data_IF_013305731358
#
_entry.id   IF_013305731358
#
_cell.length_a   1.000
_cell.length_b   1.000
_cell.length_c   1.000
_cell.angle_alpha   90.00
_cell.angle_beta   90.00
_cell.angle_gamma   90.00
#
_symmetry.space_group_name_H-M   'P 1'
#
loop_
_entity.id
_entity.type
_entity.pdbx_description
1 polymer ?
#
# COMPACT_ATOMS: atom_id res chain seq x y z
N UNK A 1 13.07 -12.34 -3.34
CA UNK A 1 12.57 -11.61 -4.67
C UNK A 1 11.77 -10.38 -4.13
N UNK A 2 11.65 -9.44 -4.64
CA UNK A 2 10.39 -8.29 -4.27
C UNK A 2 9.06 -8.59 -4.69
N UNK A 3 8.18 -9.01 -3.48
CA UNK A 3 7.02 -9.11 -3.64
C UNK A 3 5.87 -7.87 -4.70
N UNK A 4 5.99 -7.41 -5.98
CA UNK A 4 5.54 -6.73 -6.68
C UNK A 4 3.88 -6.99 -6.51
N UNK A 5 3.41 -5.67 -6.25
CA UNK A 5 1.62 -5.36 -5.79
C UNK A 5 1.14 -4.15 -6.42
N UNK A 6 -0.45 -4.63 -6.67
CA UNK A 6 -1.47 -3.76 -7.31
C UNK A 6 -2.18 -2.91 -6.27
N UNK A 7 -2.74 -2.23 -6.51
CA UNK A 7 -3.16 -0.93 -5.89
C UNK A 7 -4.39 -1.73 -5.10
N UNK A 8 -5.21 -2.74 -5.41
CA UNK A 8 -6.47 -3.16 -4.66
C UNK A 8 -6.11 -4.22 -3.17
N UNK A 9 -4.83 -4.43 -3.02
CA UNK A 9 -5.01 -5.23 -1.96
C UNK A 9 -4.39 -4.46 -0.77
N UNK A 10 -4.43 -3.32 -0.86
CA UNK A 10 -4.25 -2.38 0.33
C UNK A 10 -5.02 -2.51 1.70
N UNK A 11 -4.47 -2.72 3.10
CA UNK A 11 -5.68 -2.67 4.01
C UNK A 11 -5.48 -1.83 4.74
N UNK A 12 -6.96 -1.57 4.85
CA UNK A 12 -7.49 0.20 6.22
C UNK A 12 -6.57 -1.10 7.40
N UNK A 13 -6.13 -0.27 8.36
CA UNK A 13 -5.47 -1.06 9.22
C UNK A 13 -5.82 -0.08 10.84
N UNK A 14 -6.95 0.23 11.30
CA UNK A 14 -7.70 1.04 11.93
C UNK A 14 -7.49 0.37 13.43
N UNK A 15 -6.73 -0.90 13.46
CA UNK A 15 -5.88 -1.55 14.59
C UNK A 15 -5.02 -0.88 15.01
N UNK A 16 -4.60 0.22 14.27
CA UNK A 16 -3.51 1.11 14.89
C UNK A 16 -4.02 1.95 15.98
N UNK A 17 -5.28 2.37 16.05
CA UNK A 17 -6.38 3.43 16.54
C UNK A 17 -6.50 2.91 18.28
N UNK A 18 -5.11 2.58 18.83
CA UNK A 18 -5.25 2.40 20.25
C UNK A 18 -5.30 3.32 21.39
N UNK A 19 -5.60 4.42 20.93
CA UNK A 19 -6.50 5.40 21.32
C UNK A 19 -7.86 6.04 21.38
N UNK A 20 -8.59 4.77 20.44
CA UNK A 20 -9.79 5.13 20.17
C UNK A 20 -10.21 3.39 20.85
N UNK A 21 -9.66 2.78 22.01
CA UNK A 21 -10.20 2.06 22.44
C UNK A 21 -11.21 2.28 22.95
N UNK A 22 -12.80 1.50 22.77
CA UNK A 22 -13.90 1.90 23.22
C UNK A 22 -14.04 0.86 24.53
N UNK A 23 -13.30 -0.13 23.72
CA UNK A 23 -13.38 -1.29 25.27
C UNK A 23 -12.52 -0.53 26.65
N UNK A 24 -11.56 0.10 26.34
CA UNK A 24 -10.83 0.96 27.53
C UNK A 24 -12.18 1.60 28.04
N UNK A 25 -12.60 2.72 27.66
CA UNK A 25 -13.78 3.21 28.20
C UNK A 25 -15.02 2.82 27.84
N UNK A 26 -15.07 2.01 27.76
CA UNK A 26 -16.90 1.33 28.26
C UNK A 26 -16.12 0.66 29.87
N UNK A 27 -14.95 -0.12 29.84
CA UNK A 27 -14.71 -0.79 31.15
C UNK A 27 -13.97 0.60 32.12
N UNK A 28 -14.11 1.63 31.69
CA UNK A 28 -13.61 3.12 32.47
C UNK A 28 -15.23 3.75 33.18
N UNK A 29 -16.20 3.62 31.66
CA UNK A 29 -17.87 3.90 32.70
C UNK A 29 -18.10 2.88 33.61
N UNK A 30 -17.81 1.58 33.19
CA UNK A 30 -18.17 0.40 34.53
C UNK A 30 -18.14 0.91 35.70
N UNK A 31 -16.45 0.88 35.99
CA UNK A 31 -16.07 1.46 37.10
C UNK A 31 -16.41 2.31 37.80
N UNK A 32 -17.07 3.28 36.63
CA UNK A 32 -17.78 4.53 37.21
C UNK A 32 -19.30 4.18 38.22
N UNK A 33 -19.33 3.12 38.05
CA UNK A 33 -21.01 2.43 38.42
C UNK A 33 -22.13 2.72 36.83
N UNK A 34 -21.76 3.34 36.29
CA UNK A 34 -22.42 2.98 34.35
C UNK A 34 -22.95 1.47 34.20
N UNK A 35 -24.25 1.37 33.90
CA UNK A 35 -24.76 0.11 33.09
C UNK A 35 -24.35 0.03 31.95
N UNK A 36 -24.78 -0.98 30.95
CA UNK A 36 -25.18 -0.72 29.91
C UNK A 36 -27.06 -0.65 29.69
N UNK A 37 -26.85 -0.15 28.36
CA UNK A 37 -26.38 0.08 27.11
C UNK A 37 -26.20 2.05 27.40
N UNK A 38 -24.38 1.31 26.79
CA UNK A 38 -24.02 2.69 27.43
C UNK A 38 -24.23 4.04 25.51
N UNK A 39 -24.22 4.87 25.65
CA UNK A 39 -24.63 5.65 24.43
C UNK A 39 -23.53 6.62 24.15
N UNK A 40 -23.53 7.05 22.67
CA UNK A 40 -21.93 7.63 22.46
C UNK A 40 -21.55 9.15 23.13
N UNK A 41 -22.17 9.14 23.59
CA UNK A 41 -22.15 10.93 24.36
C UNK A 41 -21.63 10.29 25.92
N UNK A 42 -21.60 9.23 26.33
CA UNK A 42 -20.66 8.83 27.60
C UNK A 42 -19.49 8.30 27.29
N UNK A 43 -19.33 7.70 26.39
CA UNK A 43 -18.40 7.29 25.83
C UNK A 43 -17.34 8.30 25.60
N UNK A 44 -17.78 9.41 24.23
CA UNK A 44 -17.66 10.87 23.87
C UNK A 44 -16.44 11.39 25.05
N UNK A 45 -17.51 11.53 26.36
CA UNK A 45 -17.10 12.32 27.43
C UNK A 45 -15.98 11.95 27.67
N UNK A 46 -15.77 10.60 28.11
CA UNK A 46 -14.75 9.74 29.03
C UNK A 46 -13.67 9.65 27.72
N UNK A 47 -13.78 9.59 26.86
CA UNK A 47 -12.43 9.83 25.92
C UNK A 47 -11.93 11.58 25.72
N UNK A 48 -13.01 12.40 25.85
CA UNK A 48 -12.13 13.80 25.92
C UNK A 48 -11.80 13.91 27.19
N UNK A 49 -11.87 13.47 28.47
CA UNK A 49 -11.42 13.34 29.53
C UNK A 49 -10.36 13.11 30.09
N UNK A 50 -9.52 11.93 29.07
CA UNK A 50 -8.58 11.18 29.10
C UNK A 50 -7.51 11.46 28.45
N UNK A 51 -6.40 12.34 29.01
CA UNK A 51 -4.93 12.83 28.20
C UNK A 51 -4.30 11.66 28.32
N UNK A 52 -4.24 11.18 28.49
CA UNK A 52 -3.14 9.54 28.31
C UNK A 52 -3.50 8.62 27.34
N UNK A 53 -5.34 9.00 26.75
CA UNK A 53 -5.56 7.46 25.83
C UNK A 53 -5.98 7.99 24.60
N UNK A 54 -6.51 9.91 24.73
CA UNK A 54 -6.54 10.51 24.02
C UNK A 54 -5.66 11.26 23.47
N UNK A 55 -5.42 11.23 21.77
CA UNK A 55 -4.58 12.62 21.22
C UNK A 55 -5.10 12.92 19.37
N UNK A 56 -5.89 14.03 19.73
CA UNK A 56 -6.22 14.49 18.64
C UNK A 56 -6.04 14.34 17.48
N UNK A 57 -4.19 15.32 17.76
CA UNK A 57 -3.44 15.25 16.96
C UNK A 57 -3.16 13.99 16.23
N UNK A 58 -2.96 12.80 16.53
CA UNK A 58 -2.79 11.24 16.47
C UNK A 58 -3.63 10.79 15.89
N UNK A 59 -5.28 10.82 16.15
CA UNK A 59 -6.48 10.51 15.35
C UNK A 59 -6.34 10.99 14.35
N UNK A 60 -6.25 12.43 14.30
CA UNK A 60 -5.92 12.99 12.78
C UNK A 60 -5.17 12.64 11.79
N UNK A 61 -4.04 12.35 12.02
CA UNK A 61 -3.24 11.53 11.25
C UNK A 61 -3.57 10.71 10.71
N UNK A 62 -4.05 9.19 11.73
CA UNK A 62 -4.23 8.09 11.48
C UNK A 62 -5.55 7.98 10.47
N UNK A 63 -6.40 8.82 11.07
CA UNK A 63 -7.95 8.82 9.94
C UNK A 63 -7.53 9.49 8.65
N UNK A 64 -6.61 10.47 8.74
CA UNK A 64 -5.93 11.29 6.89
C UNK A 64 -5.27 10.28 6.47
N UNK A 65 -4.21 9.41 6.90
CA UNK A 65 -3.68 8.02 6.55
C UNK A 65 -4.63 7.19 5.97
N UNK A 66 -5.41 6.34 6.82
CA UNK A 66 -6.17 5.17 6.66
C UNK A 66 -7.37 5.43 5.16
N UNK A 67 -7.83 6.95 5.43
CA UNK A 67 -9.01 7.09 4.57
C UNK A 67 -7.90 7.91 3.07
N UNK A 68 -6.88 7.88 3.15
CA UNK A 68 -5.83 7.63 2.01
C UNK A 68 -5.52 6.57 1.27
N UNK A 69 -5.77 5.53 1.82
CA UNK A 69 -5.95 4.13 1.42
C UNK A 69 -7.19 3.75 0.80
N UNK A 70 -8.29 4.21 1.48
CA UNK A 70 -9.58 3.85 1.09
C UNK A 70 -10.31 4.79 -0.34
N UNK A 71 -8.85 5.72 -1.13
CA UNK A 71 -8.77 6.30 -1.59
C UNK A 71 -7.72 5.94 -2.61
N UNK A 72 -7.06 4.60 -2.79
CA UNK A 72 -5.76 4.29 -3.58
C UNK A 72 -4.56 5.00 -3.36
N UNK A 73 -4.71 5.44 -2.28
CA UNK A 73 -3.10 5.78 -1.69
C UNK A 73 -2.89 4.63 -0.96
N UNK A 74 -1.12 4.28 -1.46
CA UNK A 74 -0.31 3.36 -1.22
C UNK A 74 0.68 4.54 -0.29
N UNK A 75 1.69 3.10 -0.03
CA UNK A 75 2.57 4.13 1.70
C UNK A 75 3.63 4.47 1.09
N UNK A 76 3.93 5.59 1.26
CA UNK A 76 5.07 6.52 1.00
C UNK A 76 6.82 5.90 0.83
N UNK A 77 6.56 4.89 1.78
CA UNK A 77 7.95 4.21 1.85
C UNK A 77 8.21 2.96 0.84
N UNK A 78 6.76 2.69 0.18
CA UNK A 78 6.75 1.64 -0.47
C UNK A 78 7.22 2.22 -2.45
N UNK A 79 7.78 3.72 -2.31
CA UNK A 79 8.62 4.18 -3.41
C UNK A 79 9.88 3.32 -3.88
N UNK A 80 10.51 2.60 -4.93
CA UNK A 80 11.21 2.16 -4.93
C UNK A 80 12.64 2.93 -4.75
N UNK A 81 13.25 2.35 -3.31
CA UNK A 81 14.26 2.91 -3.23
C UNK A 81 14.82 4.09 -2.21
N UNK A 82 13.20 4.30 -1.81
CA UNK A 82 12.96 5.41 -0.73
C UNK A 82 13.95 4.91 0.97
N UNK A 83 13.88 3.91 0.96
CA UNK A 83 14.22 3.37 2.27
C UNK A 83 15.22 2.03 2.44
N UNK A 84 15.92 2.09 3.29
CA UNK A 84 16.72 1.13 3.40
C UNK A 84 16.28 0.31 4.87
N UNK A 85 15.78 -0.39 4.29
CA UNK A 85 14.97 -1.09 5.62
C UNK A 85 15.84 -2.66 5.82
N UNK A 86 16.04 -2.52 7.18
CA UNK A 86 16.95 -3.37 8.33
C UNK A 86 16.12 -4.61 8.83
N UNK A 87 15.70 -5.72 7.63
CA UNK A 87 14.91 -6.78 7.82
C UNK A 87 14.82 -7.67 9.08
N UNK A 88 15.85 -7.51 10.05
CA UNK A 88 15.57 -8.00 11.72
C UNK A 88 14.74 -8.65 12.04
N UNK A 89 14.66 -9.88 12.95
CA UNK A 89 14.10 -10.17 13.48
C UNK A 89 13.72 -9.07 15.17
N UNK A 90 14.88 -8.27 15.29
CA UNK A 90 14.37 -7.33 15.88
C UNK A 90 13.67 -5.99 15.70
N UNK A 91 12.97 -5.56 14.55
CA UNK A 91 12.14 -5.14 13.69
C UNK A 91 10.90 -5.50 13.89
N UNK A 92 10.78 -6.96 13.03
CA UNK A 92 9.64 -7.86 13.16
C UNK A 92 9.42 -7.93 14.59
N UNK A 93 9.82 -8.38 15.68
CA UNK A 93 9.59 -8.40 17.15
C UNK A 93 9.14 -6.85 17.54
N UNK A 94 9.70 -5.88 17.42
CA UNK A 94 9.08 -4.46 17.74
C UNK A 94 7.32 -4.46 16.79
N UNK A 95 7.16 -4.63 15.98
CA UNK A 95 5.77 -4.32 14.99
C UNK A 95 5.11 -5.35 15.97
N UNK A 96 5.42 -6.71 16.02
CA UNK A 96 4.65 -7.79 16.77
C UNK A 96 4.64 -7.00 18.37
N UNK A 97 5.04 -6.61 19.40
CA UNK A 97 4.76 -6.01 20.21
C UNK A 97 4.37 -4.78 20.49
N UNK A 98 3.89 -3.65 19.57
CA UNK A 98 3.76 -2.46 19.55
C UNK A 98 2.02 -2.73 18.99
N UNK A 99 2.22 -3.55 17.65
CA UNK A 99 0.91 -3.66 16.64
C UNK A 99 0.60 -4.87 16.88
N UNK A 100 1.14 -5.82 17.14
CA UNK A 100 0.74 -7.27 17.17
C UNK A 100 0.38 -7.97 16.15
N UNK A 101 1.54 -7.40 14.85
CA UNK A 101 1.55 -7.83 13.20
C UNK A 101 2.25 -8.92 13.83
N UNK A 102 1.80 -10.00 12.93
CA UNK A 102 2.98 -11.14 12.10
C UNK A 102 3.83 -10.57 11.26
N UNK A 103 4.69 -11.63 11.26
CA UNK A 103 6.00 -11.42 9.89
C UNK A 103 5.12 -10.98 8.20
N UNK A 104 3.85 -11.29 8.41
CA UNK A 104 3.66 -11.45 6.95
C UNK A 104 2.95 -10.05 6.66
N UNK A 105 2.25 -9.56 7.74
CA UNK A 105 1.64 -8.26 8.18
C UNK A 105 2.91 -6.82 8.16
N UNK A 106 3.74 -7.19 8.72
CA UNK A 106 4.91 -7.03 8.60
C UNK A 106 5.68 -6.03 7.41
N UNK A 107 6.01 -7.79 6.50
CA UNK A 107 6.15 -7.81 5.28
C UNK A 107 5.41 -7.06 4.49
N UNK A 108 4.13 -6.87 4.40
CA UNK A 108 3.06 -6.69 3.48
C UNK A 108 3.17 -4.57 3.81
N UNK A 109 3.36 -4.38 5.42
CA UNK A 109 2.76 -2.99 5.59
C UNK A 109 3.97 -2.00 5.43
N UNK A 110 5.01 -2.79 6.14
CA UNK A 110 6.22 -1.88 6.01
C UNK A 110 7.25 -1.95 5.07
N UNK A 111 7.65 -3.03 4.36
CA UNK A 111 8.91 -3.32 3.86
C UNK A 111 8.46 -3.72 2.34
N UNK A 112 7.22 -3.96 1.96
CA UNK A 112 6.83 -4.30 0.67
C UNK A 112 6.89 -2.71 0.01
N UNK A 113 8.06 -3.03 -1.58
CA UNK A 113 7.83 -2.21 -2.62
C UNK A 113 6.92 -2.12 -3.62
N UNK A 114 6.36 -1.02 -4.08
CA UNK A 114 5.75 -1.05 -5.23
C UNK A 114 6.00 -0.90 -7.01
N UNK A 115 5.94 -1.50 -7.52
CA UNK A 115 6.93 -1.72 -9.16
C UNK A 115 5.73 -0.84 -9.74
N UNK A 116 4.71 0.15 -9.27
CA UNK A 116 3.60 0.96 -10.31
C UNK A 116 3.51 2.09 -8.97
N UNK A 117 4.53 2.31 -8.67
CA UNK A 117 4.45 3.61 -7.98
C UNK A 117 3.85 4.35 -8.74
N UNK A 118 2.40 5.45 -8.58
CA UNK A 118 1.59 6.16 -9.38
C UNK A 118 2.24 6.55 -10.64
N UNK A 119 1.83 6.06 -12.06
CA UNK A 119 2.18 5.99 -13.49
C UNK A 119 2.51 7.34 -13.20
N UNK A 120 3.58 7.44 -13.86
CA UNK A 120 4.63 9.21 -14.19
C UNK A 120 4.68 10.15 -13.31
N UNK A 121 5.58 10.12 -12.89
CA UNK A 121 5.80 11.88 -12.29
C UNK A 121 5.38 11.81 -10.40
N UNK A 122 5.24 11.11 -10.11
CA UNK A 122 5.65 11.26 -8.27
C UNK A 122 6.78 10.96 -8.22
N UNK A 123 8.09 11.98 -7.37
CA UNK A 123 9.22 11.85 -6.88
C UNK A 123 8.33 11.37 -5.20
N UNK A 124 9.58 10.52 -5.14
CA UNK A 124 9.28 10.15 -2.64
C UNK A 124 9.06 11.74 -2.38
N UNK A 125 7.79 10.90 -1.11
CA UNK A 125 8.00 12.74 -0.68
C UNK A 125 7.69 11.95 0.70
N UNK A 126 8.81 12.49 1.32
CA UNK A 126 9.22 12.20 2.98
C UNK A 126 7.92 13.03 4.20
N UNK A 127 7.40 13.91 3.29
CA UNK A 127 6.37 14.51 3.97
C UNK A 127 5.00 14.10 4.06
N UNK A 128 4.94 13.18 2.72
CA UNK A 128 4.05 12.76 3.02
C UNK A 128 3.13 12.28 4.14
N UNK A 129 1.20 12.07 4.50
CA UNK A 129 0.93 11.63 5.23
C UNK A 129 0.38 10.13 5.15
N UNK A 130 1.14 9.41 3.95
CA UNK A 130 1.28 8.63 4.05
C UNK A 130 2.53 7.14 4.13
N UNK A 131 3.08 8.71 4.68
CA UNK A 131 4.75 7.85 5.12
C UNK A 131 4.71 7.56 6.75
N UNK A 132 5.46 6.63 6.75
CA UNK A 132 5.04 6.35 8.55
C UNK A 132 6.63 6.93 9.40
N UNK A 133 6.71 6.85 10.18
CA UNK A 133 7.55 7.56 10.76
C UNK A 133 8.72 6.21 10.79
N UNK A 134 10.05 6.44 10.72
CA UNK A 134 11.08 5.60 10.54
C UNK A 134 12.33 5.57 11.61
N UNK A 135 12.67 4.52 12.35
CA UNK A 135 13.46 5.21 13.53
C UNK A 135 15.15 4.94 12.82
N UNK A 136 16.41 5.56 13.68
CA UNK A 136 17.01 5.17 12.97
C UNK A 136 18.12 3.44 12.80
N UNK A 137 16.98 2.85 14.12
CA UNK A 137 17.62 1.38 13.96
C UNK A 137 16.88 0.76 13.10
N UNK A 138 16.09 0.83 12.74
CA UNK A 138 15.07 0.37 11.62
C UNK A 138 15.81 0.03 10.21
N UNK A 139 16.52 0.97 10.07
CA UNK A 139 17.24 1.54 8.84
C UNK A 139 18.86 0.49 8.73
N UNK A 140 19.74 0.46 7.94
CA UNK A 140 21.04 -0.18 7.78
C UNK A 140 21.58 1.30 7.85
N UNK A 141 21.13 2.79 7.55
CA UNK A 141 22.39 4.06 7.61
C UNK A 141 21.99 4.62 8.32
N UNK A 142 20.70 4.23 8.98
CA UNK A 142 20.58 5.33 10.39
C UNK A 142 19.62 6.46 10.03
N UNK A 143 19.31 5.94 8.45
CA UNK A 143 18.26 7.34 8.07
C UNK A 143 16.45 6.97 9.24
N UNK A 144 16.57 8.45 9.48
CA UNK A 144 14.91 8.32 10.43
C UNK A 144 13.99 9.74 9.91
N UNK A 145 13.25 9.26 10.15
CA UNK A 145 11.79 10.57 9.87
C UNK A 145 10.70 10.15 11.11
N UNK A 146 10.29 11.31 11.74
CA UNK A 146 9.20 11.51 12.82
C UNK A 146 8.11 11.70 12.19
N UNK A 147 7.29 11.30 12.62
CA UNK A 147 5.61 11.35 11.85
C UNK A 147 5.23 12.56 11.41
N UNK A 148 4.58 12.72 10.16
CA UNK A 148 3.51 13.79 9.97
C UNK A 148 2.43 13.47 9.92
N UNK A 149 2.11 14.91 10.35
CA UNK A 149 0.34 15.21 10.77
C UNK A 149 -0.31 15.94 10.07
N UNK A 150 0.16 16.23 8.78
CA UNK A 150 -1.05 16.90 7.47
C UNK A 150 -0.64 17.09 6.29
N UNK A 151 -1.41 17.02 5.41
CA UNK A 151 -1.26 16.59 4.00
C UNK A 151 -0.01 17.28 3.61
N UNK A 152 1.10 16.72 3.15
CA UNK A 152 1.84 17.26 2.19
C UNK A 152 1.26 18.67 0.72
N UNK A 153 2.17 19.30 0.33
CA UNK A 153 1.75 19.70 -1.18
C UNK A 153 1.48 18.26 -2.22
N UNK A 154 2.14 17.41 -2.25
CA UNK A 154 2.55 16.31 -2.78
C UNK A 154 0.76 15.39 -3.02
N UNK A 155 0.60 14.87 -1.75
CA UNK A 155 -1.05 13.88 -1.28
C UNK A 155 -1.67 15.17 -2.08
N UNK A 156 -2.01 16.40 -1.83
CA UNK A 156 -3.08 17.37 -2.33
C UNK A 156 -2.54 17.45 -3.87
N UNK A 157 -1.77 16.89 -4.75
CA UNK A 157 -1.86 17.27 -5.78
C UNK A 157 -2.01 15.76 -6.24
N UNK A 158 -1.43 14.85 -5.93
CA UNK A 158 -1.71 13.18 -6.34
C UNK A 158 -2.95 13.05 -6.10
N UNK A 159 -3.54 13.27 -5.57
CA UNK A 159 -5.06 13.39 -5.04
C UNK A 159 -6.43 14.32 -5.71
N UNK A 160 -5.88 15.56 -5.94
CA UNK A 160 -6.23 16.34 -7.03
C UNK A 160 -5.99 15.53 -8.77
N UNK A 161 -5.15 14.88 -8.91
CA UNK A 161 -4.99 13.99 -10.39
C UNK A 161 -5.80 12.73 -10.22
N UNK A 162 -5.93 12.21 -9.16
CA UNK A 162 -7.27 10.94 -9.42
C UNK A 162 -8.78 11.15 -8.78
N UNK A 163 -8.62 12.40 -8.40
CA UNK A 163 -10.33 13.15 -8.14
C UNK A 163 -10.40 14.37 -8.48
N UNK A 164 -10.18 14.81 -9.67
CA UNK A 164 -10.66 16.09 -10.18
C UNK A 164 -12.02 16.77 -10.02
N UNK A 165 -12.07 17.93 -9.61
CA UNK A 165 -13.08 18.27 -8.99
C UNK A 165 -14.35 18.91 -10.26
N UNK A 166 -13.53 18.97 -11.05
CA UNK A 166 -14.47 19.53 -12.12
C UNK A 166 -14.47 18.79 -13.52
N UNK A 167 -14.06 17.66 -14.02
CA UNK A 167 -13.94 16.56 -14.67
C UNK A 167 -13.59 15.65 -14.12
N UNK A 168 -14.20 14.55 -15.44
CA UNK A 168 -14.45 13.19 -14.52
C UNK A 168 -13.33 12.15 -15.20
N UNK A 169 -12.77 12.79 -15.74
CA UNK A 169 -10.81 12.43 -15.74
C UNK A 169 -9.85 13.12 -15.56
N UNK A 170 -8.80 12.84 -15.34
CA UNK A 170 -7.71 13.51 -14.98
C UNK A 170 -7.14 13.99 -16.30
N UNK A 171 -6.49 15.23 -16.66
CA UNK A 171 -5.83 15.78 -17.73
C UNK A 171 -4.16 14.82 -17.53
N UNK A 172 -3.74 14.16 -16.17
CA UNK A 172 -2.73 13.26 -16.07
C UNK A 172 -3.03 11.91 -15.80
N UNK A 173 -4.53 11.38 -16.96
CA UNK A 173 -4.71 10.00 -16.59
C UNK A 173 -3.83 9.27 -17.64
N UNK A 174 -2.91 8.52 -16.93
CA UNK A 174 -2.19 7.57 -18.14
C UNK A 174 -3.47 6.24 -19.14
N UNK A 175 -2.48 5.71 -19.99
CA UNK A 175 -3.17 4.40 -20.49
C UNK A 175 -3.39 3.37 -19.29
N UNK A 176 -4.83 2.93 -18.75
CA UNK A 176 -5.28 2.07 -18.08
C UNK A 176 -5.52 1.08 -19.12
N UNK A 177 -5.73 -0.37 -18.51
CA UNK A 177 -5.85 -1.78 -19.11
C UNK A 177 -6.36 -2.66 -18.45
N UNK A 178 -7.53 -2.43 -18.12
CA UNK A 178 -8.31 -3.84 -17.51
C UNK A 178 -8.55 -5.19 -18.61
N UNK A 179 -8.38 -6.32 -17.74
CA UNK A 179 -8.04 -7.68 -18.21
C UNK A 179 -9.19 -8.24 -17.46
N UNK A 180 -9.95 -8.85 -18.27
CA UNK A 180 -10.92 -10.23 -18.17
C UNK A 180 -10.84 -10.87 -19.16
N UNK A 181 -12.38 -11.77 -18.23
CA UNK A 181 -12.62 -13.31 -19.17
C UNK A 181 -11.18 -13.69 -19.32
N UNK A 182 -10.00 -14.22 -18.39
CA UNK A 182 -9.38 -14.68 -19.04
C UNK A 182 -9.35 -16.69 -19.09
N UNK A 183 -9.69 -16.44 -20.50
CA UNK A 183 -9.49 -18.35 -20.85
C UNK A 183 -8.12 -18.90 -20.65
N UNK A 184 -8.52 -20.20 -20.99
CA UNK A 184 -7.45 -21.38 -20.44
C UNK A 184 -5.99 -20.76 -21.78
N UNK A 185 -5.14 -21.17 -20.72
CA UNK A 185 -3.63 -20.47 -21.90
C UNK A 185 -3.17 -21.70 -22.34
N UNK A 186 -3.17 -21.70 -23.78
CA UNK A 186 -2.86 -22.56 -24.53
C UNK A 186 -1.51 -22.52 -24.70
N UNK A 187 -0.66 -24.05 -24.82
CA UNK A 187 0.54 -23.96 -24.91
C UNK A 187 1.18 -24.87 -25.79
N UNK A 188 1.76 -24.75 -27.00
CA UNK A 188 1.70 -25.31 -28.46
C UNK A 188 2.96 -25.38 -28.76
N UNK A 189 3.69 -26.89 -29.36
CA UNK A 189 5.15 -26.81 -29.42
C UNK A 189 5.07 -26.43 -31.29
N UNK A 190 6.10 -25.94 -31.32
CA UNK A 190 6.02 -25.37 -32.79
C UNK A 190 7.45 -26.00 -33.34
N UNK A 191 7.08 -27.07 -33.77
CA UNK A 191 8.61 -27.75 -34.83
C UNK A 191 9.19 -27.27 -35.31
N UNK A 192 8.48 -26.62 -36.16
CA UNK A 192 9.02 -25.74 -37.00
C UNK A 192 9.78 -24.34 -36.77
N UNK A 193 9.48 -23.74 -36.14
CA UNK A 193 9.92 -22.35 -35.10
C UNK A 193 11.03 -22.79 -34.02
N UNK A 194 10.96 -24.25 -33.59
CA UNK A 194 11.74 -24.65 -32.79
C UNK A 194 11.46 -23.69 -31.09
N UNK A 195 10.33 -23.57 -31.19
CA UNK A 195 9.86 -22.87 -29.70
C UNK A 195 8.32 -23.03 -29.20
N UNK A 196 8.09 -22.47 -28.47
CA UNK A 196 6.58 -22.76 -27.62
C UNK A 196 5.97 -21.44 -28.15
N UNK A 197 4.37 -21.67 -28.86
CA UNK A 197 3.12 -21.00 -29.14
C UNK A 197 2.48 -20.55 -27.80
N UNK A 198 2.47 -19.49 -27.44
CA UNK A 198 1.67 -19.15 -26.22
C UNK A 198 0.30 -18.33 -26.76
N UNK A 199 -0.82 -18.71 -26.40
CA UNK A 199 -1.67 -17.64 -26.99
C UNK A 199 -3.12 -18.20 -26.06
N UNK A 200 -2.98 -16.71 -25.27
CA UNK A 200 -3.91 -16.40 -24.24
C UNK A 200 -5.08 -16.35 -24.78
N UNK A 201 -6.04 -16.38 -24.27
CA UNK A 201 -7.59 -15.51 -24.61
C UNK A 201 -7.65 -14.63 -23.25
N UNK A 202 -8.26 -13.69 -24.02
CA UNK A 202 -8.88 -12.83 -22.75
C UNK A 202 -9.58 -11.30 -23.57
N UNK A 203 -10.11 -10.87 -22.67
CA UNK A 203 -10.59 -9.09 -22.75
C UNK A 203 -10.16 -8.05 -22.61
N UNK A 204 -9.66 -7.40 -23.48
CA UNK A 204 -9.25 -5.89 -22.81
C UNK A 204 -9.97 -4.60 -22.87
N UNK A 205 -10.48 -3.94 -21.94
CA UNK A 205 -10.69 -2.77 -21.87
C UNK A 205 -9.85 -1.67 -21.56
N UNK A 206 -9.72 -0.37 -22.21
CA UNK A 206 -8.91 0.56 -22.27
C UNK A 206 -9.40 1.75 -21.72
N UNK A 207 -8.88 3.13 -21.31
CA UNK A 207 -9.90 3.90 -21.31
C UNK A 207 -9.29 5.00 -22.41
N UNK A 208 -8.92 4.35 -23.28
CA UNK A 208 -8.74 5.16 -24.54
C UNK A 208 -8.23 6.34 -24.53
N UNK A 209 -6.87 5.95 -24.03
CA UNK A 209 -5.49 6.76 -23.99
C UNK A 209 -4.33 6.26 -24.20
N UNK A 210 -3.62 6.90 -25.21
CA UNK A 210 -2.60 6.04 -25.89
C UNK A 210 -1.66 5.67 -24.96
N UNK A 211 -0.99 4.79 -25.29
CA UNK A 211 -0.08 3.62 -24.38
C UNK A 211 0.55 2.56 -25.05
N UNK A 212 1.49 2.48 -24.58
CA UNK A 212 2.32 0.85 -25.27
C UNK A 212 1.65 -0.62 -24.43
N UNK A 213 1.32 -1.36 -24.84
CA UNK A 213 0.66 -2.57 -24.06
C UNK A 213 2.07 -3.29 -24.29
N UNK A 214 2.44 -4.13 -22.82
CA UNK A 214 3.00 -5.38 -23.50
C UNK A 214 2.79 -6.93 -23.00
N UNK A 215 2.88 -7.84 -23.93
CA UNK A 215 2.25 -8.68 -23.46
C UNK A 215 3.95 -9.78 -23.11
N UNK A 216 3.76 -9.80 -21.93
CA UNK A 216 4.99 -11.04 -21.60
C UNK A 216 4.71 -12.22 -21.16
N UNK A 217 4.98 -13.03 -21.58
CA UNK A 217 4.92 -14.90 -20.80
C UNK A 217 5.91 -14.64 -20.22
N UNK A 218 6.05 -15.31 -19.06
CA UNK A 218 7.58 -15.87 -18.37
C UNK A 218 7.45 -17.28 -18.37
N UNK A 219 8.58 -17.61 -18.36
CA UNK A 219 8.79 -19.38 -17.96
C UNK A 219 9.45 -19.24 -16.85
N UNK A 220 9.01 -20.46 -15.69
CA UNK A 220 9.51 -20.93 -14.14
C UNK A 220 9.78 -21.78 -14.38
N UNK A 221 10.86 -22.66 -13.41
CA UNK A 221 10.92 -23.62 -12.90
C UNK A 221 10.37 -24.00 -11.90
N UNK A 222 10.04 -25.70 -11.07
CA UNK A 222 9.21 -26.00 -10.55
C UNK A 222 8.99 -25.39 -9.13
N UNK A 223 9.97 -24.62 -9.02
CA UNK A 223 10.14 -24.04 -7.73
C UNK A 223 9.82 -22.32 -7.85
N UNK A 224 9.04 -22.51 -9.15
CA UNK A 224 8.95 -20.79 -9.53
C UNK A 224 10.11 -19.76 -9.51
N UNK A 225 10.94 -20.14 -9.71
CA UNK A 225 12.32 -19.43 -10.01
C UNK A 225 12.12 -19.38 -12.29
N UNK A 226 11.66 -18.01 -11.82
CA UNK A 226 12.19 -17.10 -13.38
C UNK A 226 13.21 -17.74 -14.31
N UNK A 227 13.51 -18.44 -15.62
CA UNK A 227 14.74 -17.89 -16.61
C UNK A 227 15.19 -16.96 -17.33
N UNK A 228 16.21 -16.06 -16.64
CA UNK A 228 16.52 -15.24 -16.75
C UNK A 228 16.81 -14.92 -18.71
N UNK A 229 16.64 -14.22 -19.19
CA UNK A 229 16.50 -14.49 -21.04
C UNK A 229 17.20 -12.45 -21.29
N UNK A 230 17.72 -12.66 -21.78
CA UNK A 230 19.25 -11.99 -22.76
C UNK A 230 18.09 -11.17 -23.84
N UNK A 231 17.30 -11.86 -24.34
CA UNK A 231 16.05 -10.85 -25.15
C UNK A 231 15.61 -9.46 -24.46
N UNK A 232 15.88 -8.15 -25.35
CA UNK A 232 15.63 -7.05 -25.36
C UNK A 232 14.65 -6.40 -25.45
N UNK A 233 13.40 -7.06 -25.68
CA UNK A 233 12.04 -6.66 -25.47
C UNK A 233 11.19 -7.73 -25.03
N UNK A 234 11.79 -9.05 -24.97
CA UNK A 234 11.02 -10.03 -23.42
C UNK A 234 11.67 -9.92 -22.44
N UNK A 235 12.20 -8.98 -21.77
CA UNK A 235 12.47 -9.05 -20.23
C UNK A 235 11.97 -8.09 -19.97
N UNK A 236 11.21 -8.45 -18.64
CA UNK A 236 11.17 -7.29 -17.48
C UNK A 236 11.86 -6.40 -17.22
N UNK A 237 11.50 -5.19 -17.30
CA UNK A 237 12.44 -4.25 -17.06
C UNK A 237 13.53 -3.50 -18.38
N UNK A 238 13.19 -3.95 -19.44
CA UNK A 238 13.55 -3.03 -20.69
C UNK A 238 14.72 -2.27 -20.64
N UNK A 239 15.81 -2.87 -20.90
CA UNK A 239 17.37 -2.07 -21.50
C UNK A 239 17.47 -0.75 -20.12
#
# INVERSE_FOLDING_TARGET
EAKFRRDYQQTVNFDTIYFMDLNYYVEKLKKKGLNPPFNFNQVTAEIKSDPNHWNDKELRRVVMHEFGHVLGLLHEQSYPGAINWKKTDSVYNYYQKTQGWNKQKVDFNVFAMSDQFYTNGTEYDPQSIMQYAIQPWQTTDGFHLDDNFELSDGDKKLIARFYPKDKTESDLAVAQVEISDVGELEVINDDVRKGLVIRPSFILKTNSKLGEVYFVARMADELGMYYKTDAKYYNWGGA
#
